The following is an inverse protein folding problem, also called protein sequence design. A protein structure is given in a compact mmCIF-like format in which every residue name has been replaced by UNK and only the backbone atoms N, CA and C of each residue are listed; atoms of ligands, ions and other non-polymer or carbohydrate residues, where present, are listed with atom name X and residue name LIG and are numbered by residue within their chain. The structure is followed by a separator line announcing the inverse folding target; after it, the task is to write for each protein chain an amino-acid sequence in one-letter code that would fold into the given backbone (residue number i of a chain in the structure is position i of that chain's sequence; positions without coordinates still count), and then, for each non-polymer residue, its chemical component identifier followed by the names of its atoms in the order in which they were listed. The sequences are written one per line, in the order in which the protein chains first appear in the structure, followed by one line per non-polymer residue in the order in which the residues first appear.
data_IF_826547143050
#
_entry.id   IF_826547143050
#
_cell.length_a   1.000
_cell.length_b   1.000
_cell.length_c   1.000
_cell.angle_alpha   90.00
_cell.angle_beta   90.00
_cell.angle_gamma   90.00
#
_symmetry.space_group_name_H-M   'P 1'
#
loop_
_entity.id
_entity.type
_entity.pdbx_description
1 polymer ?
#
# COMPACT_ATOMS: atom_id res chain seq x y z
N UNK A 1 -36.89 -6.52 18.79
CA UNK A 1 -36.36 -5.07 18.79
C UNK A 1 -35.02 -4.38 17.98
N UNK A 2 -35.38 -3.72 17.18
CA UNK A 2 -34.60 -3.19 16.28
C UNK A 2 -33.51 -2.21 17.35
N UNK A 3 -32.08 -2.15 17.05
CA UNK A 3 -31.25 -1.49 17.03
C UNK A 3 -30.87 -0.75 15.92
N UNK A 4 -31.48 0.48 16.15
CA UNK A 4 -31.68 1.37 14.93
C UNK A 4 -30.15 2.37 15.58
N UNK A 5 -28.81 2.24 14.29
CA UNK A 5 -27.80 2.97 14.76
C UNK A 5 -28.12 4.39 14.26
N UNK A 6 -27.92 4.95 15.54
CA UNK A 6 -27.98 6.40 15.33
C UNK A 6 -26.58 7.21 15.12
N UNK A 7 -26.25 7.78 13.70
CA UNK A 7 -25.34 8.24 13.48
C UNK A 7 -25.22 9.60 13.96
N UNK A 8 -25.15 10.04 14.86
CA UNK A 8 -24.61 11.28 15.35
C UNK A 8 -23.53 11.44 16.64
N UNK A 9 -22.18 10.70 16.30
CA UNK A 9 -20.83 10.77 16.73
C UNK A 9 -20.53 11.72 16.97
N UNK A 10 -20.57 12.29 18.42
CA UNK A 10 -19.86 13.40 19.53
C UNK A 10 -19.10 14.22 18.36
N UNK A 11 -20.02 15.02 18.45
CA UNK A 11 -19.90 16.83 18.26
C UNK A 11 -19.50 17.46 19.92
N UNK A 12 -18.38 17.30 20.01
CA UNK A 12 -17.62 17.46 21.08
C UNK A 12 -17.74 19.05 21.55
N UNK A 13 -17.44 20.25 20.34
CA UNK A 13 -17.55 21.41 20.15
C UNK A 13 -18.31 22.19 19.10
N UNK A 14 -18.50 23.36 18.92
CA UNK A 14 -18.63 24.11 17.98
C UNK A 14 -17.11 23.73 16.74
N UNK A 15 -17.91 23.90 15.95
CA UNK A 15 -16.89 24.15 14.49
C UNK A 15 -17.33 24.87 13.48
N UNK A 16 -16.62 26.10 13.50
CA UNK A 16 -16.39 27.15 12.42
C UNK A 16 -15.37 27.48 11.56
N UNK A 17 -15.72 27.58 10.28
CA UNK A 17 -14.88 28.01 9.01
C UNK A 17 -15.15 28.80 8.81
N UNK A 18 -14.76 29.59 8.56
CA UNK A 18 -14.56 31.71 7.85
C UNK A 18 -13.49 31.76 7.15
N UNK A 19 -13.60 32.93 6.25
CA UNK A 19 -12.89 33.40 5.44
C UNK A 19 -12.08 34.67 6.13
N UNK A 20 -10.50 35.02 6.28
CA UNK A 20 -10.33 36.46 5.92
C UNK A 20 -9.60 37.00 4.87
N UNK A 21 -9.32 38.12 4.80
CA UNK A 21 -8.38 38.56 3.03
C UNK A 21 -8.07 37.52 2.44
N UNK A 22 -6.79 36.65 3.65
CA UNK A 22 -5.65 35.37 2.72
C UNK A 22 -6.10 34.04 3.20
N UNK A 23 -6.18 34.04 3.84
CA UNK A 23 -6.40 32.60 4.15
C UNK A 23 -8.11 31.80 4.74
N UNK A 24 -8.19 30.91 4.49
CA UNK A 24 -9.33 30.13 5.36
C UNK A 24 -8.82 29.70 6.63
N UNK A 25 -10.19 30.02 7.75
CA UNK A 25 -10.05 29.55 9.41
C UNK A 25 -10.87 28.52 9.56
N UNK A 26 -10.20 27.86 10.43
CA UNK A 26 -10.81 26.86 10.69
C UNK A 26 -10.91 26.77 12.20
N UNK A 27 -12.05 26.55 13.71
CA UNK A 27 -12.04 26.76 14.68
C UNK A 27 -12.63 26.00 14.67
N UNK A 28 -12.05 24.61 15.70
CA UNK A 28 -12.66 23.32 15.95
C UNK A 28 -11.50 22.95 17.33
N UNK A 29 -12.56 22.53 18.52
CA UNK A 29 -12.12 21.34 19.44
C UNK A 29 -11.50 21.06 19.59
N UNK A 30 -10.23 20.78 20.67
CA UNK A 30 -9.15 20.33 20.51
C UNK A 30 -9.06 18.80 20.12
N UNK A 31 -10.03 18.24 20.76
CA UNK A 31 -10.54 16.56 20.48
C UNK A 31 -10.64 16.29 19.06
N UNK A 32 -11.12 16.93 18.09
CA UNK A 32 -11.72 16.99 17.01
C UNK A 32 -10.79 17.65 16.02
N UNK A 33 -9.44 18.02 16.61
CA UNK A 33 -8.36 18.76 15.50
C UNK A 33 -7.33 17.93 14.61
N UNK A 34 -7.69 16.37 15.00
CA UNK A 34 -7.14 15.79 13.73
C UNK A 34 -7.85 15.65 12.32
N UNK A 35 -8.77 15.72 12.38
CA UNK A 35 -9.94 16.35 10.98
C UNK A 35 -9.18 17.89 10.45
N UNK A 36 -8.58 18.67 10.85
CA UNK A 36 -8.58 19.83 10.54
C UNK A 36 -6.65 19.44 10.07
N UNK A 37 -6.40 18.36 11.01
CA UNK A 37 -4.91 17.88 10.11
C UNK A 37 -5.00 16.64 9.55
N UNK A 38 -6.31 16.50 8.90
CA UNK A 38 -5.90 15.64 7.43
C UNK A 38 -6.58 16.27 6.22
N UNK A 39 -6.28 18.02 6.44
CA UNK A 39 -6.11 18.84 4.95
C UNK A 39 -4.97 19.20 5.13
N UNK A 40 -4.44 19.35 4.04
CA UNK A 40 -2.93 19.61 3.55
C UNK A 40 -3.11 21.22 3.01
N UNK A 41 -1.86 21.91 3.41
CA UNK A 41 -1.39 23.72 3.44
C UNK A 41 -1.65 23.88 5.00
N UNK A 42 -2.39 23.50 5.94
CA UNK A 42 -2.53 23.68 7.33
C UNK A 42 -1.34 24.63 8.10
N UNK A 43 -1.76 25.20 8.71
CA UNK A 43 -1.29 26.24 9.72
C UNK A 43 -1.82 26.42 10.99
N UNK A 44 -1.35 26.06 12.20
CA UNK A 44 -1.53 25.98 13.47
C UNK A 44 -1.37 27.85 14.26
N UNK A 45 -2.69 28.61 13.74
CA UNK A 45 -2.70 29.84 14.93
C UNK A 45 -2.60 30.00 15.96
N UNK A 46 -1.78 30.03 16.70
CA UNK A 46 -2.15 30.00 18.32
C UNK A 46 -2.75 31.50 18.85
N UNK A 47 -2.88 32.73 18.12
CA UNK A 47 -3.40 34.31 18.41
C UNK A 47 -5.21 33.99 18.16
N UNK A 48 -5.12 33.08 17.12
CA UNK A 48 -6.54 33.04 16.58
C UNK A 48 -7.32 31.58 17.16
N UNK A 49 -6.57 30.59 17.57
CA UNK A 49 -6.53 28.95 18.42
C UNK A 49 -7.51 28.89 17.26
N UNK A 50 -7.22 28.93 15.98
CA UNK A 50 -7.54 27.98 14.72
C UNK A 50 -6.18 27.20 13.44
N UNK A 51 -7.39 26.84 12.51
CA UNK A 51 -6.63 26.16 11.62
C UNK A 51 -6.54 26.94 10.56
N UNK A 52 -5.56 27.59 10.17
CA UNK A 52 -5.32 28.77 8.46
C UNK A 52 -4.70 27.80 7.84
N UNK A 53 -5.31 28.20 6.67
CA UNK A 53 -5.18 27.44 5.38
C UNK A 53 -5.32 28.57 3.99
N UNK A 54 -4.10 28.22 3.04
CA UNK A 54 -3.80 29.23 2.07
C UNK A 54 -5.21 29.07 1.39
N UNK A 55 -5.82 30.55 0.67
CA UNK A 55 -6.93 30.68 -0.46
C UNK A 55 -6.94 30.00 -1.86
N UNK A 56 -6.47 28.32 -1.47
CA UNK A 56 -6.62 27.65 -2.78
C UNK A 56 -8.13 26.69 -3.11
N UNK A 57 -8.12 26.81 -4.60
CA UNK A 57 -9.30 26.06 -4.79
C UNK A 57 -9.56 24.48 -4.05
N UNK A 58 -8.43 24.25 -4.38
CA UNK A 58 -7.89 22.47 -3.92
C UNK A 58 -8.28 22.48 -2.11
N UNK A 59 -8.10 23.48 -1.40
CA UNK A 59 -8.06 23.92 0.17
C UNK A 59 -9.62 23.92 0.16
N UNK A 60 -10.60 24.91 -0.51
CA UNK A 60 -11.54 24.97 -0.38
C UNK A 60 -12.51 23.67 -0.56
N UNK A 61 -12.10 22.91 -1.92
CA UNK A 61 -12.93 21.97 -2.11
C UNK A 61 -12.93 20.69 -1.00
N UNK A 62 -11.69 20.94 0.03
CA UNK A 62 -10.89 19.96 0.84
C UNK A 62 -11.95 20.46 2.09
N UNK A 63 -12.35 21.27 2.20
CA UNK A 63 -12.82 22.08 3.80
C UNK A 63 -14.23 21.57 3.56
N UNK A 64 -14.95 22.12 2.28
CA UNK A 64 -16.20 21.29 1.55
C UNK A 64 -16.65 20.16 1.97
N UNK A 65 -15.47 19.25 1.79
CA UNK A 65 -15.62 17.73 1.82
C UNK A 65 -15.81 17.66 3.60
N UNK A 66 -14.97 18.05 3.93
CA UNK A 66 -14.60 17.74 5.48
C UNK A 66 -15.96 18.26 6.69
N UNK A 67 -15.89 19.08 6.18
CA UNK A 67 -16.78 20.13 7.58
C UNK A 67 -18.21 20.96 7.09
N UNK A 68 -18.65 20.50 5.95
CA UNK A 68 -19.60 21.63 5.51
C UNK A 68 -20.90 20.70 6.14
N UNK A 69 -20.91 19.56 6.63
CA UNK A 69 -21.62 18.59 6.68
C UNK A 69 -22.77 18.98 8.40
N UNK A 70 -21.46 19.41 9.23
CA UNK A 70 -21.26 19.28 10.37
C UNK A 70 -21.15 20.60 10.89
N UNK A 71 -20.26 22.05 10.27
CA UNK A 71 -20.02 22.84 10.58
C UNK A 71 -21.31 23.72 11.44
N UNK A 72 -20.91 24.14 12.78
CA UNK A 72 -21.96 25.37 13.06
C UNK A 72 -22.40 26.52 12.17
N UNK A 73 -21.11 26.98 11.85
CA UNK A 73 -20.56 27.85 10.86
C UNK A 73 -19.75 27.48 9.73
N UNK A 74 -20.33 27.92 8.33
CA UNK A 74 -19.43 27.73 7.32
C UNK A 74 -19.74 28.97 6.23
N UNK A 75 -19.13 29.86 6.74
CA UNK A 75 -18.95 31.39 5.49
C UNK A 75 -17.51 31.23 5.04
N UNK A 76 -17.20 30.29 4.25
CA UNK A 76 -16.32 30.34 2.78
C UNK A 76 -16.78 30.73 1.61
N UNK A 77 -15.92 31.44 0.84
CA UNK A 77 -16.48 31.50 -0.66
C UNK A 77 -15.43 31.05 -1.88
N UNK A 78 -15.70 30.08 -2.80
CA UNK A 78 -14.69 29.75 -3.38
C UNK A 78 -13.68 30.65 -3.71
N UNK A 79 -12.53 30.91 -3.64
CA UNK A 79 -11.42 31.71 -4.22
C UNK A 79 -11.94 31.80 -6.02
N UNK A 80 -11.53 33.32 -6.70
CA UNK A 80 -11.92 33.64 -7.54
C UNK A 80 -10.21 33.48 -8.58
N UNK A 81 -10.45 31.69 -9.39
CA UNK A 81 -9.28 31.41 -9.98
C UNK A 81 -8.98 32.70 -10.86
N UNK A 82 -7.68 33.19 -10.56
CA UNK A 82 -6.53 33.82 -11.28
C UNK A 82 -6.25 33.54 -12.87
N UNK A 83 -7.08 34.34 -13.80
CA UNK A 83 -6.88 33.87 -15.29
C UNK A 83 -5.24 34.25 -15.25
N UNK A 84 -5.23 32.42 -16.16
CA UNK A 84 -3.76 32.61 -16.68
C UNK A 84 -3.38 33.91 -17.56
N UNK A 85 -2.00 34.33 -17.27
CA UNK A 85 -1.57 35.72 -17.44
C UNK A 85 -1.48 35.97 -19.45
N UNK A 86 -1.96 35.02 -20.23
CA UNK A 86 -1.58 35.26 -21.86
C UNK A 86 -2.82 35.05 -22.50
N UNK A 87 -3.89 36.02 -22.10
CA UNK A 87 -5.22 36.34 -22.69
C UNK A 87 -4.86 37.78 -22.69
N UNK A 88 -4.41 38.53 -23.75
CA UNK A 88 -4.44 40.14 -23.93
C UNK A 88 -5.44 40.16 -24.10
N UNK A 89 -6.65 40.91 -22.85
CA UNK A 89 -7.62 42.22 -22.77
C UNK A 89 -7.81 43.25 -23.86
N UNK A 90 -8.19 42.80 -25.07
CA UNK A 90 -8.42 44.30 -25.89
C UNK A 90 -9.21 44.87 -24.96
N UNK A 91 -9.20 46.25 -24.62
CA UNK A 91 -9.89 47.02 -24.15
C UNK A 91 -11.16 47.21 -24.54
N UNK A 92 -12.67 47.48 -23.80
CA UNK A 92 -13.29 48.26 -24.78
C UNK A 92 -14.34 48.89 -23.33
N UNK A 93 -14.19 49.99 -23.48
CA UNK A 93 -14.94 51.17 -22.62
C UNK A 93 -15.78 51.57 -24.03
N UNK A 94 -17.24 51.42 -23.48
CA UNK A 94 -17.81 51.64 -24.57
C UNK A 94 -18.15 52.17 -26.16
N UNK A 95 -18.55 51.71 -26.97
CA UNK A 95 -20.18 52.34 -27.58
C UNK A 95 -20.73 51.57 -28.63
N UNK A 96 -22.38 51.75 -28.78
CA UNK A 96 -22.88 51.16 -29.54
C UNK A 96 -22.68 51.24 -30.88
N UNK A 97 -23.24 50.29 -31.55
CA UNK A 97 -23.65 49.98 -33.02
C UNK A 97 -23.46 48.39 -33.61
N UNK A 98 -24.45 47.54 -33.72
CA UNK A 98 -24.52 47.06 -35.08
C UNK A 98 -23.50 46.04 -35.39
N UNK A 99 -23.79 44.43 -34.10
CA UNK A 99 -22.86 43.31 -34.45
C UNK A 99 -24.03 41.86 -34.86
N UNK A 100 -24.03 41.64 -36.28
CA UNK A 100 -24.98 40.39 -36.33
C UNK A 100 -23.99 39.28 -35.88
N UNK A 101 -25.16 38.67 -35.65
CA UNK A 101 -24.51 37.13 -34.68
C UNK A 101 -23.61 36.53 -35.92
N UNK A 102 -22.31 35.92 -35.83
CA UNK A 102 -22.21 35.26 -36.53
C UNK A 102 -21.81 33.64 -35.89
N UNK A 103 -22.74 33.03 -36.44
CA UNK A 103 -22.78 31.22 -36.85
C UNK A 103 -22.38 30.65 -35.61
N UNK A 104 -23.62 29.93 -35.01
CA UNK A 104 -23.77 28.66 -34.44
C UNK A 104 -23.27 27.54 -34.90
N UNK A 105 -21.60 27.58 -34.77
CA UNK A 105 -20.70 26.85 -34.89
C UNK A 105 -19.98 25.82 -34.29
N UNK A 106 -19.76 26.59 -33.08
CA UNK A 106 -18.65 26.81 -31.88
C UNK A 106 -19.47 25.72 -30.53
N UNK A 107 -20.89 25.57 -30.89
CA UNK A 107 -21.29 25.04 -29.58
C UNK A 107 -21.27 23.69 -30.07
N UNK A 108 -21.20 23.18 -31.29
CA UNK A 108 -21.08 21.77 -32.11
C UNK A 108 -19.92 20.89 -31.31
N UNK A 109 -18.87 21.82 -31.53
CA UNK A 109 -17.91 20.75 -30.95
C UNK A 109 -17.71 20.58 -29.37
N UNK A 110 -18.19 21.79 -28.10
CA UNK A 110 -18.14 21.63 -27.20
C UNK A 110 -18.73 20.34 -26.50
N UNK A 111 -20.07 20.36 -27.48
CA UNK A 111 -21.28 18.81 -26.81
C UNK A 111 -20.60 17.67 -27.83
N UNK A 112 -19.64 17.78 -28.61
CA UNK A 112 -18.82 16.49 -29.48
C UNK A 112 -17.97 16.12 -28.10
N UNK A 113 -17.12 17.31 -27.51
CA UNK A 113 -16.52 16.90 -27.00
C UNK A 113 -16.62 16.39 -25.66
N UNK A 114 -17.47 17.00 -24.74
CA UNK A 114 -18.26 16.28 -23.54
C UNK A 114 -19.15 14.74 -23.74
N UNK A 115 -19.68 14.62 -25.46
CA UNK A 115 -19.85 13.35 -25.58
C UNK A 115 -19.09 12.18 -25.61
N UNK A 116 -17.51 12.79 -25.87
CA UNK A 116 -16.36 12.06 -26.03
C UNK A 116 -16.12 11.79 -24.91
N UNK A 117 -16.07 12.30 -24.43
CA UNK A 117 -15.32 12.46 -22.52
C UNK A 117 -16.20 11.39 -21.66
N UNK A 118 -17.48 11.34 -21.74
CA UNK A 118 -18.69 10.84 -21.15
C UNK A 118 -18.70 9.23 -22.09
N UNK A 119 -18.28 8.94 -23.19
CA UNK A 119 -18.00 7.75 -23.67
C UNK A 119 -17.11 7.04 -23.19
N UNK A 120 -15.87 8.10 -23.21
CA UNK A 120 -14.41 7.07 -22.04
C UNK A 120 -14.35 7.34 -20.83
N UNK A 121 -15.90 7.77 -20.06
CA UNK A 121 -15.89 7.58 -18.69
C UNK A 121 -17.07 5.98 -18.38
N UNK A 122 -17.82 5.99 -19.41
CA UNK A 122 -18.76 4.91 -19.36
C UNK A 122 -17.90 3.81 -20.03
N UNK A 123 -16.56 3.96 -20.95
CA UNK A 123 -15.66 2.23 -21.27
C UNK A 123 -15.29 2.32 -19.58
N UNK A 124 -14.59 3.41 -19.20
CA UNK A 124 -14.18 2.61 -18.02
C UNK A 124 -14.39 2.50 -16.89
N UNK A 125 -15.53 3.10 -16.71
CA UNK A 125 -16.40 2.38 -16.09
C UNK A 125 -17.06 0.98 -16.20
N UNK A 126 -16.95 0.59 -17.04
CA UNK A 126 -17.41 -0.73 -17.83
C UNK A 126 -16.34 -2.11 -17.36
N UNK A 127 -15.29 -1.31 -17.69
CA UNK A 127 -13.77 -2.07 -17.53
C UNK A 127 -13.50 -1.95 -15.55
N UNK A 128 -14.16 -1.28 -15.12
CA UNK A 128 -13.76 -1.10 -13.67
C UNK A 128 -14.89 -2.32 -13.00
N UNK A 129 -16.48 -2.52 -13.83
CA UNK A 129 -17.25 -3.45 -13.75
C UNK A 129 -16.61 -4.87 -14.16
N UNK A 130 -16.17 -5.11 -15.03
CA UNK A 130 -15.33 -5.99 -15.31
C UNK A 130 -14.38 -6.61 -14.53
N UNK A 131 -13.98 -5.52 -13.77
CA UNK A 131 -12.64 -6.16 -12.89
C UNK A 131 -13.26 -6.62 -11.40
N UNK A 132 -14.52 -6.07 -11.34
CA UNK A 132 -14.82 -5.86 -9.88
C UNK A 132 -15.77 -7.65 -10.00
N UNK A 133 -16.14 -7.52 -11.41
CA UNK A 133 -16.48 -9.20 -11.34
C UNK A 133 -15.97 -10.82 -11.82
N UNK A 134 -14.44 -9.97 -11.65
CA UNK A 134 -13.44 -10.92 -11.36
C UNK A 134 -12.63 -11.24 -10.48
N UNK A 135 -12.82 -9.88 -9.62
CA UNK A 135 -12.20 -10.09 -8.33
C UNK A 135 -13.06 -10.52 -7.47
N UNK A 136 -14.47 -10.64 -7.90
CA UNK A 136 -15.54 -12.11 -7.08
C UNK A 136 -15.57 -13.09 -7.33
N UNK A 137 -14.92 -13.44 -8.58
CA UNK A 137 -14.87 -14.74 -9.26
C UNK A 137 -13.39 -15.68 -8.65
N UNK A 138 -12.24 -14.54 -8.37
CA UNK A 138 -11.20 -14.65 -8.06
C UNK A 138 -10.96 -14.95 -6.34
N UNK A 139 -12.08 -14.13 -5.56
CA UNK A 139 -12.71 -14.31 -3.94
C UNK A 139 -13.53 -16.13 -4.22
N UNK A 140 -14.57 -16.58 -4.64
CA UNK A 140 -14.72 -17.25 -4.67
C UNK A 140 -13.95 -18.81 -5.06
N UNK A 141 -12.67 -18.93 -6.03
CA UNK A 141 -11.67 -19.56 -6.72
C UNK A 141 -11.05 -19.50 -5.08
N UNK A 142 -10.63 -18.48 -4.19
CA UNK A 142 -9.74 -19.05 -3.37
C UNK A 142 -10.32 -19.13 -2.10
N UNK A 143 -11.89 -19.00 -2.15
CA UNK A 143 -12.61 -20.18 -0.63
C UNK A 143 -12.79 -21.68 -0.90
N UNK A 144 -12.98 -21.85 -2.98
CA UNK A 144 -12.70 -23.30 -2.94
C UNK A 144 -11.78 -23.94 -2.72
N UNK A 145 -10.61 -22.77 -3.03
CA UNK A 145 -9.36 -23.83 -2.70
C UNK A 145 -9.24 -24.13 -1.83
N UNK A 146 -9.49 -22.99 -0.63
CA UNK A 146 -8.82 -23.37 1.02
C UNK A 146 -9.98 -24.39 1.67
N UNK A 147 -11.48 -24.98 1.07
CA UNK A 147 -12.02 -26.03 1.22
C UNK A 147 -10.95 -26.70 0.96
N UNK A 148 -10.90 -27.08 -0.46
CA UNK A 148 -10.29 -28.42 -0.86
C UNK A 148 -8.42 -28.58 -0.15
N UNK A 149 -8.08 -27.57 0.06
CA UNK A 149 -6.82 -27.54 0.83
C UNK A 149 -6.95 -28.08 2.67
N UNK A 150 -8.32 -27.80 3.30
CA UNK A 150 -8.82 -28.18 4.26
C UNK A 150 -9.56 -29.60 4.39
N UNK A 151 -9.78 -30.02 3.16
CA UNK A 151 -10.49 -31.32 3.12
C UNK A 151 -8.66 -32.46 2.88
N UNK A 152 -7.89 -31.47 1.99
CA UNK A 152 -6.45 -32.79 1.85
C UNK A 152 -5.63 -32.53 2.68
N UNK A 153 -5.59 -31.55 3.89
CA UNK A 153 -5.43 -31.67 5.09
C UNK A 153 -5.50 -32.64 6.24
N UNK A 154 -6.93 -32.90 6.32
CA UNK A 154 -7.85 -34.00 7.07
C UNK A 154 -7.65 -35.19 6.17
N UNK A 155 -7.24 -35.78 4.99
CA UNK A 155 -6.67 -36.68 4.35
C UNK A 155 -4.97 -36.90 4.62
N UNK A 156 -4.03 -35.97 4.74
CA UNK A 156 -2.85 -36.59 4.29
C UNK A 156 -2.25 -36.23 5.75
N UNK A 157 -3.37 -35.91 6.98
CA UNK A 157 -2.66 -36.81 8.63
C UNK A 157 -2.78 -38.08 9.10
N UNK A 158 -3.47 -39.04 7.93
CA UNK A 158 -2.56 -40.66 8.17
C UNK A 158 -1.86 -40.84 7.61
N UNK A 159 -0.51 -40.08 6.48
CA UNK A 159 0.18 -40.09 6.07
C UNK A 159 1.34 -39.49 6.25
N UNK A 160 2.44 -39.81 6.99
CA UNK A 160 3.83 -39.55 6.80
C UNK A 160 4.35 -39.85 7.94
N UNK A 161 4.94 -40.09 8.84
CA UNK A 161 6.05 -40.35 10.04
C UNK A 161 7.61 -40.06 9.01
N UNK A 162 7.72 -38.87 9.18
CA UNK A 162 8.48 -38.23 8.52
C UNK A 162 9.05 -36.82 9.41
N UNK A 163 10.50 -36.90 10.26
CA UNK A 163 10.73 -35.82 11.16
C UNK A 163 9.90 -34.92 10.99
N UNK A 164 8.84 -34.52 11.46
CA UNK A 164 8.03 -33.13 11.78
C UNK A 164 8.67 -32.18 12.80
N UNK A 165 9.08 -31.42 12.73
CA UNK A 165 9.90 -30.20 13.82
C UNK A 165 8.63 -30.25 14.82
N UNK A 166 9.35 -30.82 16.46
CA UNK A 166 8.89 -30.81 17.59
C UNK A 166 7.33 -30.41 17.51
N UNK A 167 6.38 -31.52 17.96
CA UNK A 167 5.07 -30.86 17.98
C UNK A 167 5.16 -29.13 18.82
N UNK A 168 4.49 -28.01 18.34
CA UNK A 168 4.56 -27.15 19.09
C UNK A 168 4.16 -26.93 19.97
N UNK A 169 5.24 -27.15 21.51
CA UNK A 169 4.63 -26.50 22.67
C UNK A 169 3.41 -25.69 22.60
N UNK A 170 2.28 -26.10 23.52
CA UNK A 170 1.35 -25.41 23.46
C UNK A 170 1.51 -23.84 23.53
N UNK A 171 0.78 -22.98 22.72
CA UNK A 171 1.59 -21.66 22.90
C UNK A 171 0.58 -21.32 24.02
N UNK A 172 1.31 -20.27 25.20
CA UNK A 172 0.92 -20.12 26.14
C UNK A 172 -0.38 -19.02 25.93
N UNK A 173 -1.25 -18.79 26.74
CA UNK A 173 -2.50 -17.87 26.28
C UNK A 173 -2.14 -16.56 26.12
N UNK A 174 -1.00 -16.26 26.97
CA UNK A 174 -0.42 -14.80 26.96
C UNK A 174 0.56 -14.56 26.39
N UNK A 175 1.40 -14.32 24.85
CA UNK A 175 2.21 -13.78 24.04
C UNK A 175 2.76 -12.63 24.87
N UNK A 176 4.40 -12.73 25.44
CA UNK A 176 5.08 -11.67 25.51
C UNK A 176 5.71 -10.97 24.38
N UNK A 177 5.88 -10.63 23.36
CA UNK A 177 7.16 -10.48 22.59
C UNK A 177 8.65 -9.83 23.55
N UNK A 178 8.06 -9.57 24.80
CA UNK A 178 9.42 -8.29 25.13
C UNK A 178 10.12 -10.21 26.32
N UNK A 179 9.11 -11.42 26.43
CA UNK A 179 9.73 -12.52 26.72
C UNK A 179 10.50 -13.57 26.14
N UNK A 180 11.80 -13.40 25.65
CA UNK A 180 12.91 -14.37 24.89
C UNK A 180 12.44 -15.75 24.90
N UNK A 181 11.72 -16.43 25.84
CA UNK A 181 11.12 -17.96 25.76
C UNK A 181 10.36 -18.02 24.81
N UNK A 182 8.72 -17.03 24.81
CA UNK A 182 7.68 -16.68 24.04
C UNK A 182 8.05 -16.19 22.37
N UNK A 183 9.27 -15.20 22.06
CA UNK A 183 9.89 -14.91 21.05
C UNK A 183 10.23 -16.10 20.47
N UNK A 184 10.58 -17.13 20.80
CA UNK A 184 11.70 -18.12 20.41
C UNK A 184 10.09 -19.61 20.18
N UNK A 185 9.52 -19.64 20.78
CA UNK A 185 8.68 -20.22 20.99
C UNK A 185 7.43 -19.78 19.18
N UNK A 186 7.58 -18.21 19.13
CA UNK A 186 6.70 -17.61 18.39
C UNK A 186 7.67 -17.90 17.01
N UNK A 187 8.76 -17.33 16.71
CA UNK A 187 9.96 -17.75 15.78
C UNK A 187 9.96 -19.49 15.20
N UNK A 188 10.35 -20.00 16.08
CA UNK A 188 9.41 -21.56 15.69
C UNK A 188 8.46 -22.14 15.25
N UNK A 189 6.96 -21.31 15.37
CA UNK A 189 6.42 -21.59 14.87
C UNK A 189 6.18 -20.79 13.17
N UNK A 190 6.74 -19.48 13.41
CA UNK A 190 6.93 -18.66 11.99
C UNK A 190 7.89 -19.68 10.76
N UNK A 191 8.76 -20.04 11.96
CA UNK A 191 9.50 -21.14 10.66
C UNK A 191 8.90 -22.00 10.15
N UNK A 192 8.46 -23.21 10.93
CA UNK A 192 7.69 -24.06 10.68
C UNK A 192 6.75 -23.24 9.39
N UNK A 193 6.19 -22.36 9.65
CA UNK A 193 5.14 -21.79 8.72
C UNK A 193 5.59 -21.67 7.38
N UNK A 194 6.91 -20.79 7.04
CA UNK A 194 7.63 -20.37 6.31
C UNK A 194 8.65 -21.81 5.56
N UNK A 195 9.09 -22.82 5.95
CA UNK A 195 8.91 -23.95 5.62
C UNK A 195 7.60 -24.62 4.80
N UNK A 196 6.47 -24.60 5.08
CA UNK A 196 5.64 -25.22 4.21
C UNK A 196 5.50 -24.17 3.00
N UNK A 197 5.74 -23.00 3.04
CA UNK A 197 5.23 -21.77 2.12
C UNK A 197 6.20 -21.85 1.11
N UNK A 198 7.52 -22.13 1.63
CA UNK A 198 9.16 -22.80 1.03
C UNK A 198 9.00 -23.94 0.16
N UNK A 199 7.76 -24.55 -0.22
CA UNK A 199 7.26 -26.25 -0.73
C UNK A 199 7.88 -26.95 -0.19
N UNK A 200 8.57 -26.93 1.41
CA UNK A 200 9.50 -27.83 2.09
C UNK A 200 11.10 -28.17 1.60
N UNK A 201 11.17 -26.83 1.06
CA UNK A 201 13.19 -26.79 0.51
C UNK A 201 13.86 -26.97 1.66
N UNK A 202 14.84 -27.68 1.20
CA UNK A 202 15.50 -28.47 2.67
C UNK A 202 16.81 -27.19 2.83
N UNK A 203 17.25 -26.46 1.68
CA UNK A 203 17.70 -25.71 2.19
C UNK A 203 17.53 -24.43 2.64
N UNK A 204 16.17 -23.99 2.59
CA UNK A 204 15.60 -23.01 3.11
C UNK A 204 15.58 -23.22 4.72
N UNK A 205 14.97 -24.28 5.24
CA UNK A 205 14.98 -24.47 6.84
C UNK A 205 16.97 -24.49 6.96
N UNK A 206 17.51 -25.19 6.69
CA UNK A 206 19.02 -25.05 7.01
C UNK A 206 19.33 -23.74 7.37
N UNK A 207 18.86 -22.83 6.09
CA UNK A 207 19.35 -21.59 6.09
C UNK A 207 18.84 -20.63 7.56
N UNK A 208 17.27 -20.79 7.29
CA UNK A 208 17.00 -19.94 7.87
C UNK A 208 16.69 -20.30 9.69
N UNK A 209 17.09 -21.59 9.90
CA UNK A 209 17.44 -21.76 11.30
C UNK A 209 18.71 -21.43 12.08
N UNK A 210 19.51 -21.33 11.29
CA UNK A 210 21.04 -20.78 11.51
C UNK A 210 21.05 -19.03 11.45
N UNK A 211 19.94 -18.41 11.25
CA UNK A 211 19.92 -16.73 10.88
C UNK A 211 18.98 -16.21 12.00
N UNK A 212 17.83 -16.52 12.79
CA UNK A 212 17.07 -16.09 13.90
C UNK A 212 16.23 -15.27 13.25
N UNK A 213 15.22 -15.46 12.36
CA UNK A 213 14.18 -14.34 11.93
C UNK A 213 14.20 -12.80 12.88
N UNK A 214 13.52 -13.16 14.07
CA UNK A 214 13.23 -12.84 15.31
C UNK A 214 13.76 -12.67 16.24
N UNK A 215 15.04 -13.10 16.90
CA UNK A 215 16.23 -13.65 17.64
C UNK A 215 17.18 -12.06 17.13
N UNK A 216 17.22 -11.94 15.62
CA UNK A 216 18.43 -10.63 15.11
C UNK A 216 17.82 -10.45 14.18
N UNK A 217 16.99 -9.30 13.96
CA UNK A 217 15.70 -9.44 13.06
C UNK A 217 16.46 -8.40 11.49
N UNK A 218 17.79 -7.18 12.09
CA UNK A 218 18.48 -6.60 10.97
C UNK A 218 19.03 -7.57 10.46
N UNK A 219 20.22 -8.51 10.95
CA UNK A 219 21.09 -9.30 10.72
C UNK A 219 20.64 -10.18 9.46
N UNK A 220 19.47 -10.87 10.33
CA UNK A 220 18.26 -11.84 9.44
C UNK A 220 17.88 -11.39 8.27
N UNK A 221 17.39 -10.17 7.96
CA UNK A 221 16.89 -8.94 6.85
C UNK A 221 18.47 -8.84 5.82
N UNK A 222 19.70 -8.45 6.39
CA UNK A 222 20.81 -8.28 5.83
C UNK A 222 21.45 -9.46 4.82
N UNK A 223 21.83 -10.44 5.69
CA UNK A 223 21.98 -11.78 5.95
C UNK A 223 21.20 -12.54 4.41
N UNK A 224 19.82 -12.08 4.52
CA UNK A 224 18.74 -13.01 3.49
C UNK A 224 18.87 -12.29 2.21
N UNK A 225 19.88 -10.85 2.57
CA UNK A 225 19.19 -9.98 1.16
C UNK A 225 20.34 -10.38 0.25
N UNK A 226 21.36 -10.40 0.95
CA UNK A 226 22.77 -11.00 0.56
C UNK A 226 22.67 -12.17 0.02
N UNK A 227 22.04 -13.45 0.30
CA UNK A 227 22.41 -14.48 -0.38
C UNK A 227 20.67 -14.46 -1.46
N UNK A 228 20.17 -13.76 -1.49
CA UNK A 228 19.09 -13.39 -2.85
C UNK A 228 19.50 -12.96 -3.88
N UNK A 229 21.08 -11.93 -3.16
CA UNK A 229 21.81 -11.27 -4.46
C UNK A 229 22.74 -12.15 -4.95
N UNK A 230 23.37 -12.70 -4.57
CA UNK A 230 24.11 -13.74 -4.87
C UNK A 230 23.28 -14.84 -6.05
N UNK A 231 21.78 -15.52 -5.53
CA UNK A 231 21.56 -16.27 -6.46
C UNK A 231 21.04 -15.49 -7.80
N UNK A 232 20.47 -14.08 -7.34
CA UNK A 232 20.36 -13.54 -8.67
C UNK A 232 21.13 -13.63 -9.96
N UNK A 233 22.36 -12.66 -9.16
CA UNK A 233 23.79 -13.05 -9.58
C UNK A 233 24.63 -14.03 -10.30
N UNK A 234 24.00 -15.59 -10.00
CA UNK A 234 24.14 -16.50 -10.52
C UNK A 234 22.80 -16.76 -11.87
N UNK A 235 21.62 -16.66 -11.35
CA UNK A 235 20.25 -16.53 -12.58
C UNK A 235 21.14 -15.79 -13.76
N UNK A 236 21.33 -14.12 -13.64
CA UNK A 236 21.95 -13.65 -14.73
C UNK A 236 23.18 -13.66 -15.39
N UNK A 237 23.86 -14.30 -14.32
CA UNK A 237 25.57 -15.21 -15.47
C UNK A 237 26.18 -14.04 -14.80
N UNK A 238 27.27 -13.67 -15.97
CA UNK A 238 28.51 -12.50 -16.19
C UNK A 238 28.13 -11.57 -15.28
N UNK A 239 28.23 -10.59 -14.75
CA UNK A 239 27.85 -10.06 -14.11
C UNK A 239 28.71 -8.93 -13.35
N UNK A 240 28.68 -7.47 -13.65
CA UNK A 240 29.87 -6.58 -12.92
C UNK A 240 28.77 -6.56 -11.43
N UNK A 241 29.63 -7.10 -10.32
CA UNK A 241 29.56 -7.37 -9.02
C UNK A 241 29.37 -5.77 -8.17
N UNK A 242 29.66 -5.14 -9.01
CA UNK A 242 28.83 -3.59 -8.53
C UNK A 242 27.15 -3.46 -8.97
N UNK A 243 27.03 -4.62 -9.69
CA UNK A 243 25.05 -4.34 -10.17
C UNK A 243 24.50 -4.22 -8.68
N UNK A 244 23.23 -3.29 -9.13
CA UNK A 244 22.28 -3.63 -7.65
C UNK A 244 21.44 -4.25 -7.92
N UNK A 245 20.65 -4.32 -6.64
CA UNK A 245 19.79 -5.80 -6.91
C UNK A 245 18.81 -5.49 -7.39
N UNK A 246 18.19 -4.25 -7.87
CA UNK A 246 17.06 -3.95 -8.34
C UNK A 246 17.28 -4.02 -9.83
N UNK A 247 18.74 -3.44 -10.58
CA UNK A 247 19.30 -4.22 -12.05
C UNK A 247 19.22 -5.65 -11.95
N UNK A 248 19.46 -6.74 -10.78
CA UNK A 248 19.50 -7.68 -11.56
C UNK A 248 18.14 -8.38 -11.19
N UNK A 249 17.06 -7.55 -10.08
CA UNK A 249 15.49 -8.22 -10.32
C UNK A 249 15.07 -7.80 -12.12
N UNK A 250 15.17 -6.57 -12.81
CA UNK A 250 14.59 -6.52 -13.79
C UNK A 250 15.45 -6.78 -15.22
N UNK A 251 17.03 -7.67 -15.04
CA UNK A 251 17.67 -8.31 -15.96
C UNK A 251 16.66 -9.35 -15.99
N UNK A 252 16.44 -10.22 -14.36
CA UNK A 252 16.17 -11.52 -14.94
C UNK A 252 14.46 -11.69 -14.86
N UNK A 253 13.66 -10.46 -15.00
CA UNK A 253 12.42 -10.09 -15.51
C UNK A 253 12.79 -10.25 -16.84
N UNK A 254 13.52 -9.10 -17.41
CA UNK A 254 13.39 -9.17 -18.39
C UNK A 254 13.50 -9.87 -19.69
N UNK A 255 14.68 -11.17 -19.39
CA UNK A 255 14.78 -11.79 -19.96
C UNK A 255 14.60 -13.37 -19.59
N UNK A 256 13.65 -13.27 -18.71
CA UNK A 256 12.47 -14.21 -18.04
C UNK A 256 13.36 -15.73 -17.67
N UNK A 257 15.12 -15.37 -17.03
CA UNK A 257 15.43 -16.38 -16.42
C UNK A 257 14.72 -17.07 -15.29
N UNK A 258 13.55 -16.57 -14.54
CA UNK A 258 13.03 -17.30 -13.57
C UNK A 258 12.02 -17.41 -14.12
N UNK A 259 10.76 -18.63 -14.00
CA UNK A 259 10.16 -19.00 -14.60
C UNK A 259 8.97 -18.97 -13.14
N UNK A 260 7.67 -18.35 -13.58
CA UNK A 260 6.78 -17.99 -13.33
C UNK A 260 5.38 -18.62 -13.86
N UNK A 261 5.02 -19.18 -13.61
CA UNK A 261 3.57 -19.66 -14.33
C UNK A 261 2.68 -18.96 -14.47
N UNK A 262 1.45 -19.25 -15.61
CA UNK A 262 0.65 -18.34 -15.51
C UNK A 262 -0.47 -18.68 -14.98
N UNK A 263 -0.27 -17.88 -13.60
CA UNK A 263 -1.59 -17.99 -12.88
C UNK A 263 -1.15 -18.57 -11.29
N UNK A 264 0.52 -18.66 -10.98
CA UNK A 264 1.37 -18.57 -9.61
C UNK A 264 0.80 -17.51 -8.89
N UNK A 265 0.13 -17.95 -8.21
CA UNK A 265 -0.50 -17.01 -6.68
C UNK A 265 0.90 -16.25 -6.37
N UNK A 266 2.42 -16.79 -6.39
CA UNK A 266 3.46 -16.17 -5.87
C UNK A 266 3.92 -15.36 -7.20
N UNK A 267 3.97 -14.00 -7.22
CA UNK A 267 4.08 -12.85 -7.57
C UNK A 267 5.85 -12.51 -7.12
N UNK A 268 6.79 -13.31 -7.79
CA UNK A 268 8.15 -13.17 -7.63
C UNK A 268 8.57 -11.98 -7.56
N UNK A 269 8.65 -11.24 -8.56
CA UNK A 269 9.35 -9.99 -8.99
C UNK A 269 8.79 -8.92 -8.13
N UNK A 270 7.42 -8.54 -7.84
CA UNK A 270 7.22 -7.52 -6.61
C UNK A 270 7.27 -7.77 -5.02
N UNK A 271 7.33 -9.47 -4.80
CA UNK A 271 7.97 -9.74 -3.95
C UNK A 271 9.45 -9.28 -3.60
N UNK A 272 10.28 -9.88 -4.52
CA UNK A 272 11.77 -9.35 -4.49
C UNK A 272 11.79 -7.79 -4.44
N UNK A 273 10.64 -6.85 -5.19
CA UNK A 273 10.84 -5.56 -4.87
C UNK A 273 10.61 -5.16 -3.48
N UNK A 274 9.64 -5.58 -2.60
CA UNK A 274 8.98 -5.57 -1.35
C UNK A 274 10.26 -5.75 -0.82
N UNK A 275 10.49 -7.07 -0.81
CA UNK A 275 12.45 -7.50 -0.11
C UNK A 275 13.26 -6.32 0.34
N UNK A 276 13.47 -5.99 -1.14
CA UNK A 276 14.70 -5.26 -1.53
C UNK A 276 14.17 -3.58 -0.24
N UNK A 277 12.60 -3.38 -0.92
CA UNK A 277 12.16 -1.91 0.18
C UNK A 277 12.45 -1.71 2.00
N UNK A 278 12.25 -3.03 2.04
CA UNK A 278 12.43 -4.05 3.91
C UNK A 278 13.85 -3.91 3.78
N UNK A 279 14.47 -4.01 3.06
CA UNK A 279 16.42 -4.09 3.75
C UNK A 279 17.17 -2.68 3.45
N UNK A 280 16.15 -1.77 2.62
CA UNK A 280 16.86 -0.22 2.57
C UNK A 280 16.21 -0.02 3.73
N UNK A 281 15.23 0.03 4.55
CA UNK A 281 14.98 0.27 5.09
C UNK A 281 15.68 -0.06 6.44
N UNK A 282 16.06 -1.23 6.77
CA UNK A 282 16.70 -1.64 7.33
C UNK A 282 18.28 -1.02 7.83
N UNK A 283 19.02 -0.57 6.51
CA UNK A 283 19.99 0.09 6.34
C UNK A 283 20.68 1.54 6.54
N UNK A 284 18.74 2.29 6.67
CA UNK A 284 18.92 4.22 6.69
C UNK A 284 19.25 3.90 8.49
N UNK A 285 20.12 4.60 8.73
CA UNK A 285 20.20 5.63 10.03
C UNK A 285 18.82 6.28 10.47
N UNK A 286 18.25 7.09 9.26
CA UNK A 286 16.72 7.60 9.68
C UNK A 286 15.50 6.41 10.17
N UNK A 287 15.90 5.42 9.99
CA UNK A 287 14.96 3.85 10.11
C UNK A 287 15.41 3.66 11.82
N UNK A 288 15.08 4.16 13.29
CA UNK A 288 15.30 4.33 14.27
C UNK A 288 13.71 3.22 14.45
N UNK A 289 13.63 2.09 14.03
CA UNK A 289 12.43 1.18 14.25
C UNK A 289 12.08 1.04 15.74
N UNK A 290 11.04 1.62 16.41
CA UNK A 290 11.07 0.16 17.53
C UNK A 290 10.97 -0.67 17.19
N UNK A 291 11.23 -1.97 18.48
CA UNK A 291 11.36 -3.28 18.40
C UNK A 291 10.60 -3.75 17.78
N UNK A 292 9.31 -3.36 18.32
CA UNK A 292 7.67 -4.22 17.44
C UNK A 292 7.66 -4.06 15.91
N UNK A 293 8.27 -3.32 15.69
CA UNK A 293 8.54 -2.69 14.04
C UNK A 293 9.52 -3.36 13.20
N UNK A 294 10.49 -3.75 14.01
CA UNK A 294 11.83 -4.88 13.40
C UNK A 294 11.16 -5.99 12.91
N UNK A 295 10.59 -6.50 14.56
CA UNK A 295 10.27 -7.70 14.64
C UNK A 295 9.26 -7.81 13.11
N UNK A 296 8.01 -6.70 13.23
CA UNK A 296 7.30 -6.91 12.19
C UNK A 296 7.57 -7.09 10.56
N UNK A 297 8.45 -6.74 10.69
CA UNK A 297 9.11 -6.22 9.11
C UNK A 297 10.29 -7.43 8.83
N UNK A 298 10.88 -7.83 9.90
CA UNK A 298 11.78 -9.21 9.91
C UNK A 298 10.48 -10.55 9.30
N UNK A 299 9.11 -10.36 10.15
CA UNK A 299 8.21 -11.62 9.60
C UNK A 299 7.94 -11.53 8.22
N UNK A 300 7.33 -10.00 7.84
CA UNK A 300 6.92 -10.30 6.71
C UNK A 300 8.14 -10.25 5.62
N UNK A 301 9.37 -10.41 5.92
CA UNK A 301 10.41 -10.60 5.13
C UNK A 301 10.58 -12.05 4.93
N UNK A 302 10.58 -12.73 6.02
CA UNK A 302 10.59 -14.53 6.23
C UNK A 302 9.44 -14.95 5.82
N UNK A 303 8.62 -14.23 5.16
CA UNK A 303 7.10 -14.94 4.82
C UNK A 303 7.53 -14.79 2.74
N UNK A 304 7.41 -13.59 2.75
CA UNK A 304 8.17 -13.58 1.66
C UNK A 304 9.47 -13.91 0.63
N UNK A 305 10.38 -14.43 1.67
CA UNK A 305 11.65 -14.99 1.26
C UNK A 305 11.42 -16.29 1.34
N UNK A 306 9.97 -16.64 1.69
CA UNK A 306 9.90 -18.14 1.74
C UNK A 306 8.81 -18.49 0.29
N UNK A 307 8.57 -17.53 0.34
CA UNK A 307 6.98 -17.87 -1.25
C UNK A 307 8.11 -17.76 -2.40
N UNK A 308 9.56 -16.59 -2.35
CA UNK A 308 10.09 -16.53 -3.69
C UNK A 308 11.12 -17.61 -3.94
N UNK A 309 11.93 -18.33 -2.47
CA UNK A 309 12.95 -19.64 -1.87
C UNK A 309 12.93 -20.44 -3.50
N UNK A 310 11.60 -20.89 -3.36
CA UNK A 310 12.09 -22.11 -4.56
C UNK A 310 11.97 -21.72 -6.22
N UNK A 311 11.56 -20.50 -6.35
CA UNK A 311 11.92 -20.15 -7.80
C UNK A 311 13.73 -19.25 -7.41
N UNK A 312 14.14 -19.04 -7.04
CA UNK A 312 15.39 -18.15 -7.17
C UNK A 312 16.48 -19.10 -6.44
N UNK A 313 16.75 -20.23 -5.92
CA UNK A 313 17.40 -21.02 -5.14
C UNK A 313 17.91 -21.86 -6.00
N UNK A 314 18.75 -21.36 -7.04
CA UNK A 314 19.40 -22.61 -7.60
C UNK A 314 19.76 -23.52 -6.84
N UNK A 315 19.34 -25.01 -6.89
CA UNK A 315 20.21 -26.14 -6.56
C UNK A 315 21.08 -26.51 -7.07
N UNK A 316 22.28 -26.95 -6.22
CA UNK A 316 23.29 -27.29 -6.65
C UNK A 316 23.10 -28.28 -6.80
N UNK A 317 23.13 -29.13 -7.97
CA UNK A 317 23.29 -30.32 -8.68
C UNK A 317 24.08 -31.42 -7.64
N UNK A 318 23.96 -31.63 -6.94
CA UNK A 318 24.56 -33.06 -6.49
C UNK A 318 24.92 -33.02 -7.83
N UNK A 319 25.99 -33.27 -7.96
CA UNK A 319 26.77 -33.91 -9.50
C UNK A 319 27.06 -35.40 -8.89
N UNK A 320 26.56 -36.36 -9.12
CA UNK A 320 26.15 -37.92 -8.80
C UNK A 320 26.31 -38.23 -10.10
#
# INVERSE_FOLDING_TARGET
MGNMINPNTDKQGPIRVTEDDKHFVVEIHPNDRDRAKMISGRQWDGKRIAWVYEKAPETYDALVAEFKRDADTFEIRRPKTKRPPDIKAASLEEDDEDFEWPALDELGEGQSRLRVELAEIRTTLNIFGEAFADQERQLESISASQKQLSESIGQAGQRESLAVPEPIEVLPEDLDLENQAHLQLIERALIGVAYLASEKHPSFIDWVMGHRPLGRPSKFVTDAHEILKEQLEKHVGDVDASARFVELINRVQDENLIYCERGDPVQVFPMLRALNAIRNRFAHPRGNFGYAEQLNRSITYLMYLSLVWPKIMIDQDTDD
#
